data_IF_824701375705
#
_entry.id   IF_824701375705
#
_cell.length_a   1.000
_cell.length_b   1.000
_cell.length_c   1.000
_cell.angle_alpha   90.00
_cell.angle_beta   90.00
_cell.angle_gamma   90.00
#
_symmetry.space_group_name_H-M   'P 1'
#
loop_
_entity.id
_entity.type
_entity.pdbx_description
1 polymer ?
#
# COMPACT_ATOMS: atom_id res chain seq x y z
N UNK A 1 -21.01 6.77 -5.56
CA UNK A 1 -19.54 6.74 -5.68
C UNK A 1 -18.64 7.47 -6.58
N UNK A 2 -17.42 8.07 -6.14
CA UNK A 2 -16.85 8.91 -6.90
C UNK A 2 -15.57 8.35 -7.57
N UNK A 3 -15.58 8.09 -8.53
CA UNK A 3 -14.63 7.15 -8.85
C UNK A 3 -13.39 8.17 -9.62
N UNK A 4 -13.87 9.45 -10.22
CA UNK A 4 -13.14 10.19 -10.85
C UNK A 4 -13.38 11.49 -10.62
N UNK A 5 -12.11 12.17 -10.12
CA UNK A 5 -11.89 13.35 -9.80
C UNK A 5 -12.02 14.25 -11.09
N UNK A 6 -12.69 15.23 -11.88
CA UNK A 6 -12.65 16.39 -12.89
C UNK A 6 -12.14 17.04 -12.64
N UNK A 7 -10.70 17.84 -12.86
CA UNK A 7 -10.37 19.21 -12.22
C UNK A 7 -10.26 19.78 -13.32
N UNK A 8 -11.36 20.11 -14.64
CA UNK A 8 -11.21 20.71 -16.01
C UNK A 8 -10.61 19.69 -16.59
N UNK A 9 -9.77 19.24 -17.71
CA UNK A 9 -9.42 18.31 -18.40
C UNK A 9 -8.57 16.86 -17.95
N UNK A 10 -8.31 17.49 -16.38
CA UNK A 10 -7.80 16.78 -15.46
C UNK A 10 -8.40 15.26 -14.84
N UNK A 11 -8.56 13.60 -15.53
CA UNK A 11 -9.61 13.62 -14.78
C UNK A 11 -8.60 11.98 -13.55
N UNK A 12 -8.71 12.63 -12.46
CA UNK A 12 -7.56 12.07 -11.15
C UNK A 12 -8.82 10.67 -10.70
N UNK A 13 -7.92 9.66 -10.72
CA UNK A 13 -8.55 8.26 -10.13
C UNK A 13 -8.54 8.53 -8.61
N UNK A 14 -9.77 9.15 -7.93
CA UNK A 14 -9.87 9.40 -6.45
C UNK A 14 -9.16 8.07 -5.53
N UNK A 15 -9.64 6.88 -5.68
CA UNK A 15 -9.31 5.77 -4.97
C UNK A 15 -7.67 5.56 -4.76
N UNK A 16 -6.77 5.89 -6.03
CA UNK A 16 -5.10 6.12 -5.88
C UNK A 16 -4.76 7.11 -5.37
N UNK A 17 -5.36 8.35 -5.22
CA UNK A 17 -5.49 9.66 -4.61
C UNK A 17 -5.60 9.57 -3.05
N UNK A 18 -6.30 8.93 -2.72
CA UNK A 18 -7.15 8.53 -1.40
C UNK A 18 -5.36 7.33 -0.63
N UNK A 19 -5.37 6.96 -1.44
CA UNK A 19 -3.99 6.27 -1.13
C UNK A 19 -2.92 6.77 -0.56
N UNK A 20 -2.45 7.75 -2.04
CA UNK A 20 -1.16 8.34 -1.25
C UNK A 20 -1.35 9.28 -0.21
N UNK A 21 -2.45 9.93 -0.58
CA UNK A 21 -3.04 11.00 0.70
C UNK A 21 -2.62 10.16 2.44
N UNK A 22 -3.67 9.34 2.13
CA UNK A 22 -2.89 8.19 3.72
C UNK A 22 -1.60 7.74 3.87
N UNK A 23 -0.94 7.23 2.56
CA UNK A 23 0.67 7.02 2.57
C UNK A 23 1.40 7.88 3.44
N UNK A 24 1.01 9.29 2.62
CA UNK A 24 1.72 10.43 3.62
C UNK A 24 1.77 10.98 4.86
N UNK A 25 0.29 11.02 5.26
CA UNK A 25 -0.05 10.87 6.57
C UNK A 25 0.31 9.68 7.42
N UNK A 26 0.49 8.53 7.12
CA UNK A 26 1.23 7.33 7.65
C UNK A 26 2.55 7.56 8.00
N UNK A 27 2.99 8.13 7.02
CA UNK A 27 4.91 8.68 7.38
C UNK A 27 4.92 9.59 8.03
N UNK A 28 4.08 10.24 8.40
CA UNK A 28 3.91 11.69 8.88
C UNK A 28 3.97 10.89 10.15
N UNK A 29 3.36 10.39 10.88
CA UNK A 29 2.51 9.95 11.86
C UNK A 29 4.12 9.01 12.48
N UNK A 30 4.53 8.32 11.65
CA UNK A 30 5.62 7.03 11.97
C UNK A 30 7.19 7.93 12.24
N UNK A 31 7.33 9.45 11.31
CA UNK A 31 8.31 10.36 11.75
C UNK A 31 8.30 10.42 13.37
N UNK A 32 6.91 11.11 13.25
CA UNK A 32 6.97 11.78 14.97
C UNK A 32 6.59 10.26 16.05
N UNK A 33 6.65 9.37 15.63
CA UNK A 33 6.67 8.31 16.51
C UNK A 33 7.93 7.68 16.96
N UNK A 34 8.90 7.63 15.64
CA UNK A 34 10.37 7.49 15.72
C UNK A 34 11.10 7.97 16.86
N UNK A 35 11.19 8.93 17.16
CA UNK A 35 12.14 9.37 18.24
C UNK A 35 11.46 8.99 19.51
N UNK A 36 10.39 8.72 19.86
CA UNK A 36 9.80 8.53 21.27
C UNK A 36 9.99 6.83 21.28
N UNK A 37 10.43 6.18 20.02
CA UNK A 37 10.53 4.75 20.35
C UNK A 37 12.32 4.45 20.25
N UNK A 38 13.11 6.00 20.33
CA UNK A 38 14.80 5.80 20.20
C UNK A 38 14.86 5.00 19.04
N UNK A 39 14.31 4.74 18.03
CA UNK A 39 14.69 4.79 16.52
C UNK A 39 14.98 6.04 15.59
N UNK A 40 15.93 5.35 14.91
CA UNK A 40 16.29 6.56 13.83
C UNK A 40 15.57 6.87 12.47
N UNK A 41 15.10 7.63 12.37
CA UNK A 41 13.51 8.52 11.47
C UNK A 41 14.08 7.72 10.18
N UNK A 42 15.64 7.98 9.76
CA UNK A 42 16.04 7.52 8.51
C UNK A 42 15.80 5.73 8.38
N UNK A 43 15.76 5.19 9.41
CA UNK A 43 15.54 3.71 9.36
C UNK A 43 13.97 3.30 9.37
N UNK A 44 13.25 3.65 9.78
CA UNK A 44 11.75 3.70 9.40
C UNK A 44 11.35 4.10 7.75
N UNK A 45 12.01 5.32 7.83
CA UNK A 45 11.37 5.79 6.41
C UNK A 45 12.06 5.33 5.29
N UNK A 46 13.68 4.59 5.52
CA UNK A 46 13.90 3.96 4.50
C UNK A 46 13.26 2.61 4.04
N UNK A 47 13.08 1.97 5.32
CA UNK A 47 12.47 0.89 5.79
C UNK A 47 10.80 0.86 4.76
N UNK A 48 9.85 1.97 5.03
CA UNK A 48 9.08 2.07 4.23
C UNK A 48 9.29 1.87 2.63
N UNK A 49 10.61 2.84 2.26
CA UNK A 49 10.35 3.02 0.94
C UNK A 49 10.67 1.64 0.64
N UNK A 50 11.76 0.82 0.98
CA UNK A 50 12.14 -0.82 0.52
C UNK A 50 10.86 -1.65 0.20
N UNK A 51 9.93 -1.72 1.82
CA UNK A 51 8.70 -2.36 1.69
C UNK A 51 7.69 -2.06 0.38
N UNK A 52 7.38 -0.66 0.23
CA UNK A 52 6.30 0.42 -0.72
C UNK A 52 7.15 -0.58 -2.28
N UNK A 53 8.25 -0.15 -2.58
CA UNK A 53 8.99 -0.73 -3.82
C UNK A 53 8.83 -2.12 -3.60
N UNK A 54 9.05 -3.36 -2.93
CA UNK A 54 9.26 -4.61 -3.22
C UNK A 54 7.33 -4.72 -2.97
N UNK A 55 6.72 -4.55 -2.44
CA UNK A 55 5.85 -4.35 -2.81
C UNK A 55 4.92 -4.61 -3.92
N UNK A 56 5.16 -3.13 -4.51
CA UNK A 56 4.75 -3.06 -6.08
C UNK A 56 5.25 -4.24 -6.73
N UNK A 57 6.39 -4.61 -7.12
CA UNK A 57 6.98 -5.60 -7.77
C UNK A 57 6.79 -7.09 -7.35
N UNK A 58 6.38 -7.41 -6.01
CA UNK A 58 5.82 -8.78 -5.32
C UNK A 58 4.53 -8.60 -5.92
N UNK A 59 3.64 -7.44 -5.93
CA UNK A 59 1.92 -7.64 -6.33
C UNK A 59 2.37 -8.14 -8.18
N UNK A 60 3.04 -6.82 -8.56
CA UNK A 60 3.08 -7.39 -10.22
C UNK A 60 3.33 -8.51 -10.66
N UNK A 61 4.05 -9.07 -9.73
CA UNK A 61 5.18 -10.64 -10.29
C UNK A 61 4.46 -11.44 -9.65
N UNK A 62 3.42 -11.36 -8.34
CA UNK A 62 2.16 -12.81 -7.89
C UNK A 62 1.06 -12.03 -8.95
N UNK A 63 0.58 -11.33 -10.12
CA UNK A 63 -0.38 -11.10 -10.82
C UNK A 63 0.41 -11.77 -11.73
N UNK A 64 1.60 -12.14 -11.98
CA UNK A 64 2.27 -12.81 -13.67
C UNK A 64 1.88 -14.18 -13.24
N UNK A 65 2.50 -14.77 -12.13
CA UNK A 65 2.61 -15.86 -11.60
C UNK A 65 1.14 -16.62 -12.21
N UNK A 66 0.25 -15.71 -11.68
CA UNK A 66 -1.27 -15.88 -12.08
C UNK A 66 -1.73 -16.01 -13.39
N UNK A 67 -1.55 -14.88 -14.43
CA UNK A 67 -1.77 -15.08 -15.35
C UNK A 67 -0.42 -15.81 -16.50
N UNK A 68 0.37 -16.76 -16.25
CA UNK A 68 1.38 -16.44 -16.95
C UNK A 68 1.52 -16.34 -18.32
N UNK A 69 0.70 -17.49 -18.92
CA UNK A 69 0.04 -17.21 -20.60
C UNK A 69 0.23 -15.82 -20.98
N UNK A 70 -0.24 -15.18 -20.46
CA UNK A 70 -0.64 -13.98 -20.93
C UNK A 70 0.62 -12.96 -20.70
N UNK A 71 1.74 -13.28 -19.76
CA UNK A 71 2.74 -12.68 -19.71
C UNK A 71 4.06 -13.43 -20.71
N UNK A 72 4.23 -14.72 -20.79
CA UNK A 72 4.81 -15.31 -22.09
C UNK A 72 4.72 -14.72 -23.07
N UNK A 73 3.17 -14.33 -23.76
CA UNK A 73 2.73 -13.42 -25.04
C UNK A 73 3.75 -12.75 -24.95
N UNK A 74 3.42 -11.67 -24.16
CA UNK A 74 3.90 -10.09 -24.04
C UNK A 74 4.77 -9.50 -22.92
N UNK A 75 6.04 -10.10 -22.58
CA UNK A 75 6.86 -10.11 -21.11
C UNK A 75 7.02 -8.97 -20.81
N UNK A 76 6.67 -7.44 -21.78
CA UNK A 76 7.32 -5.90 -21.44
C UNK A 76 5.58 -5.68 -20.65
N UNK A 77 4.53 -6.81 -20.46
CA UNK A 77 3.24 -6.52 -19.56
C UNK A 77 3.73 -6.56 -18.12
N UNK A 78 4.89 -6.40 -17.96
CA UNK A 78 5.47 -6.17 -16.52
C UNK A 78 5.47 -5.32 -16.00
N UNK A 79 6.02 -4.27 -17.29
CA UNK A 79 6.11 -2.40 -16.55
C UNK A 79 4.99 -1.98 -16.66
N UNK A 80 3.90 -2.31 -16.78
CA UNK A 80 2.39 -2.07 -17.76
C UNK A 80 2.29 -0.94 -16.35
N UNK A 81 1.74 0.26 -16.18
CA UNK A 81 1.00 1.06 -15.29
C UNK A 81 -0.17 0.67 -15.00
N UNK A 82 -0.56 -0.70 -15.28
CA UNK A 82 -2.30 -0.43 -14.92
C UNK A 82 -2.06 -1.21 -13.59
N UNK A 83 -3.11 -0.24 -12.89
CA UNK A 83 -2.87 -1.25 -11.17
C UNK A 83 -4.04 -2.05 -11.00
N UNK A 84 -5.05 -2.66 -12.11
CA UNK A 84 -5.59 -3.66 -11.86
C UNK A 84 -5.14 -4.70 -11.99
N UNK A 85 -3.81 -5.47 -12.87
CA UNK A 85 -3.01 -6.42 -12.67
C UNK A 85 -1.85 -6.61 -11.60
N UNK A 86 -2.76 -6.24 -10.72
CA UNK A 86 -1.19 -5.94 -9.25
C UNK A 86 -2.17 -7.17 -8.64
N UNK A 87 -1.58 -7.97 -7.83
CA UNK A 87 -2.24 -9.08 -6.80
C UNK A 87 -1.43 -8.70 -5.71
N UNK A 88 -2.50 -8.31 -4.58
CA UNK A 88 -2.00 -6.82 -3.55
C UNK A 88 -1.88 -8.33 -2.04
N UNK A 89 -2.31 -10.05 -2.15
CA UNK A 89 -1.84 -10.41 -0.70
C UNK A 89 -0.08 -10.54 -1.35
N UNK A 90 0.47 -11.03 -2.20
CA UNK A 90 1.50 -11.47 -3.65
C UNK A 90 2.58 -10.06 -2.78
N UNK A 91 2.52 -8.51 -2.87
CA UNK A 91 2.93 -7.59 -2.53
C UNK A 91 2.33 -7.17 -0.69
N UNK A 92 1.92 -7.66 -0.11
CA UNK A 92 2.00 -7.80 1.20
C UNK A 92 2.68 -8.50 1.79
N UNK A 93 3.12 -9.36 1.49
CA UNK A 93 4.00 -10.41 1.60
C UNK A 93 5.63 -10.58 0.97
N UNK A 94 5.58 -9.46 -0.17
CA UNK A 94 6.69 -9.00 -0.45
C UNK A 94 7.44 -8.11 0.35
N UNK A 95 6.13 -7.01 0.47
CA UNK A 95 6.95 -5.65 1.48
C UNK A 95 7.69 -6.39 2.71
N UNK A 96 6.21 -7.53 3.44
CA UNK A 96 6.92 -7.44 5.22
C UNK A 96 8.04 -8.74 5.20
N UNK A 97 8.32 -9.51 3.72
CA UNK A 97 10.28 -10.20 3.87
C UNK A 97 11.09 -9.18 3.34
N UNK A 98 10.86 -8.20 2.98
CA UNK A 98 11.74 -7.09 2.48
C UNK A 98 11.97 -6.23 3.79
N UNK A 99 11.17 -5.48 4.53
CA UNK A 99 10.82 -4.82 5.63
C UNK A 99 11.75 -5.73 7.00
N UNK A 100 11.03 -7.25 6.93
CA UNK A 100 11.91 -7.74 7.48
C UNK A 100 13.37 -8.08 7.53
N UNK A 101 13.78 -8.46 6.38
CA UNK A 101 15.53 -8.49 5.96
C UNK A 101 15.93 -6.86 6.19
N UNK A 102 15.57 -5.94 6.17
CA UNK A 102 15.87 -4.71 6.30
C UNK A 102 16.19 -4.74 7.99
N UNK A 103 15.38 -4.97 8.45
CA UNK A 103 15.08 -4.59 10.03
C UNK A 103 16.45 -5.30 10.83
N UNK A 104 16.93 -6.57 10.04
CA UNK A 104 17.63 -7.82 10.51
C UNK A 104 18.99 -7.17 10.44
N UNK A 105 18.85 -6.47 9.27
CA UNK A 105 20.50 -5.90 8.56
C UNK A 105 20.88 -4.77 9.54
N UNK A 106 20.19 -4.22 9.71
CA UNK A 106 19.86 -2.82 10.53
C UNK A 106 20.16 -2.77 11.83
N UNK A 107 20.08 -4.50 12.48
CA UNK A 107 19.91 -4.72 13.97
C UNK A 107 19.29 -4.24 14.56
N UNK A 108 17.96 -3.12 14.03
CA UNK A 108 17.07 -2.71 14.14
C UNK A 108 16.07 -3.65 15.40
N UNK A 109 15.42 -3.57 16.72
CA UNK A 109 14.52 -4.03 17.20
C UNK A 109 13.56 -4.20 16.85
N UNK A 110 12.73 -5.39 16.76
CA UNK A 110 11.81 -5.82 15.66
C UNK A 110 10.43 -5.25 16.87
N UNK A 111 10.02 -5.36 18.07
CA UNK A 111 9.32 -4.66 18.74
C UNK A 111 8.74 -3.04 18.54
N UNK A 112 9.77 -2.66 18.93
CA UNK A 112 9.77 -1.06 18.42
C UNK A 112 9.60 -1.13 17.64
N UNK A 113 10.54 -1.44 16.32
CA UNK A 113 9.78 -0.98 15.13
C UNK A 113 8.48 -1.05 14.80
N UNK A 114 7.84 -2.03 14.97
CA UNK A 114 6.40 -2.36 14.86
C UNK A 114 5.42 -1.17 15.37
N UNK A 115 6.11 -0.96 16.93
CA UNK A 115 5.07 -0.31 17.61
C UNK A 115 5.49 1.55 16.79
N UNK A 116 6.31 1.83 16.38
CA UNK A 116 6.67 2.91 15.55
C UNK A 116 5.47 3.04 14.37
N UNK A 117 5.20 1.88 13.59
CA UNK A 117 4.77 1.49 12.84
C UNK A 117 3.46 1.70 12.69
N UNK A 118 2.77 1.66 13.87
CA UNK A 118 1.13 0.96 14.28
C UNK A 118 0.27 1.95 13.46
N UNK A 119 0.55 3.47 14.15
CA UNK A 119 0.24 4.53 14.17
C UNK A 119 -0.09 5.09 12.50
N UNK A 120 0.58 4.73 12.01
CA UNK A 120 0.68 4.88 10.59
C UNK A 120 0.10 3.94 9.69
N UNK A 121 -0.01 2.43 9.78
CA UNK A 121 -0.77 1.75 9.82
C UNK A 121 -2.45 2.00 9.87
N UNK A 122 -2.48 2.27 10.90
CA UNK A 122 -4.02 2.32 11.64
C UNK A 122 -4.24 3.52 10.50
N UNK A 123 -4.02 4.42 10.01
CA UNK A 123 -4.25 5.77 9.55
C UNK A 123 -3.95 5.34 7.72
N UNK A 124 -3.19 4.52 7.64
CA UNK A 124 -3.44 4.11 5.80
C UNK A 124 -4.84 3.43 5.98
N UNK A 125 -5.06 2.31 6.53
CA UNK A 125 -6.19 1.43 6.79
C UNK A 125 -7.32 2.42 6.57
N UNK A 126 -7.79 3.35 7.60
CA UNK A 126 -8.75 4.24 7.16
C UNK A 126 -9.06 4.68 5.44
N UNK A 127 -7.70 5.05 5.33
CA UNK A 127 -7.67 5.98 3.53
C UNK A 127 -8.26 4.70 2.82
N UNK A 128 -7.66 3.44 3.14
CA UNK A 128 -7.92 2.00 2.51
C UNK A 128 -9.50 2.42 2.34
N UNK A 129 -10.20 2.49 3.74
CA UNK A 129 -11.44 2.48 3.72
C UNK A 129 -12.34 3.65 2.67
N UNK A 130 -11.78 4.72 2.53
CA UNK A 130 -12.35 5.45 1.74
C UNK A 130 -11.95 5.76 0.45
N UNK A 131 -10.67 4.57 -0.16
CA UNK A 131 -10.65 4.64 -1.23
C UNK A 131 -11.44 3.53 -1.93
N UNK A 132 -11.54 2.55 -1.12
CA UNK A 132 -12.73 1.36 -1.55
C UNK A 132 -14.22 2.10 -1.65
N UNK A 133 -14.76 3.16 -0.73
CA UNK A 133 -16.27 3.63 -0.60
C UNK A 133 -16.04 4.65 -2.04
N UNK A 134 -15.10 5.04 -2.44
CA UNK A 134 -14.73 6.01 -3.64
C UNK A 134 -14.85 5.10 -4.99
N UNK A 135 -14.65 3.65 -5.00
CA UNK A 135 -14.29 3.19 -6.15
C UNK A 135 -15.43 2.47 -5.98
N UNK A 136 -16.11 1.98 -5.08
CA UNK A 136 -17.51 0.74 -5.13
C UNK A 136 -16.91 -0.44 -5.18
N UNK A 137 -15.50 -1.02 -4.94
CA UNK A 137 -15.35 -2.40 -5.41
C UNK A 137 -15.47 -3.36 -3.87
N UNK A 138 -15.36 -2.75 -3.03
CA UNK A 138 -15.35 -3.96 -1.85
C UNK A 138 -16.51 -3.16 -1.31
N UNK A 139 -17.71 -3.28 -1.52
CA UNK A 139 -19.79 -3.40 -0.76
C UNK A 139 -19.60 -4.71 0.32
N UNK A 140 -20.10 -4.44 1.31
CA UNK A 140 -20.57 -5.48 2.38
C UNK A 140 -21.78 -6.38 1.56
N UNK A 141 -21.83 -7.68 2.87
CA UNK A 141 -23.15 -8.57 2.85
C UNK A 141 -24.61 -7.72 2.79
N UNK A 142 -24.99 -8.05 1.24
CA UNK A 142 -26.36 -7.64 1.69
C UNK A 142 -27.41 -7.50 2.83
N UNK A 143 -28.05 -6.19 3.00
CA UNK A 143 -28.61 -6.19 4.24
C UNK A 143 -30.05 -5.49 3.46
N UNK A 144 -30.93 -5.45 4.74
CA UNK A 144 -32.01 -4.01 4.28
C UNK A 144 -32.71 -3.22 5.37
N UNK A 145 -31.39 -2.86 5.96
CA UNK A 145 -31.29 -1.59 6.81
C UNK A 145 -31.22 -0.18 5.95
N UNK A 146 -31.77 0.78 6.61
CA UNK A 146 -31.91 2.19 5.24
C UNK A 146 -30.44 2.69 5.32
N UNK A 147 -29.44 2.55 5.90
CA UNK A 147 -28.46 3.17 5.16
C UNK A 147 -27.55 1.68 4.21
N UNK A 148 -28.15 0.63 3.91
CA UNK A 148 -27.69 -0.20 2.88
C UNK A 148 -27.30 0.79 1.55
#
# INVERSE_FOLDING_TARGET
MFPILQIGPLAIRLPGLLLIVGLWLAMVLVEREAPRRGIKDSLLTNLIFYALAAGVIGARLGHALHHLNAYVQNPLALISLNTDALAPLEGVVAAGLVAWIYARRKASSLWPTLDALTPGFSVFAVFVGFAHLSSGDAFGAPTQLPWA
#
